data_IF_861443115752
#
_entry.id   IF_861443115752
#
_cell.length_a   1.000
_cell.length_b   1.000
_cell.length_c   1.000
_cell.angle_alpha   90.00
_cell.angle_beta   90.00
_cell.angle_gamma   90.00
#
_symmetry.space_group_name_H-M   'P 1'
#
loop_
_entity.id
_entity.type
_entity.pdbx_description
1 polymer ?
#
# COMPACT_ATOMS: atom_id res chain seq x y z
N UNK A 1 -16.73 -2.62 -8.32
CA UNK A 1 -16.84 -1.97 -7.06
C UNK A 1 -15.22 -1.83 -6.84
N UNK A 2 -14.47 -0.76 -6.47
CA UNK A 2 -13.29 -0.45 -6.48
C UNK A 2 -12.71 -1.92 -5.58
N UNK A 3 -11.45 -2.34 -6.28
CA UNK A 3 -10.91 -3.39 -5.14
C UNK A 3 -10.27 -2.55 -4.02
N UNK A 4 -10.06 -3.48 -2.52
CA UNK A 4 -9.84 -2.79 -1.72
C UNK A 4 -9.12 -3.88 -0.98
N UNK A 5 -7.78 -3.59 -0.76
CA UNK A 5 -7.00 -4.73 0.30
C UNK A 5 -6.96 -4.15 1.37
N UNK A 6 -6.76 -4.77 2.74
CA UNK A 6 -6.29 -4.31 3.76
C UNK A 6 -5.44 -5.27 4.50
N UNK A 7 -4.38 -4.44 5.09
CA UNK A 7 -3.57 -5.59 6.07
C UNK A 7 -4.27 -5.74 7.21
N UNK A 8 -3.93 -6.76 7.79
CA UNK A 8 -4.12 -7.25 9.04
C UNK A 8 -3.74 -6.10 10.15
N UNK A 9 -4.12 -6.04 11.10
CA UNK A 9 -3.60 -4.92 11.98
C UNK A 9 -2.27 -5.37 12.88
N UNK A 10 -1.94 -4.48 12.72
CA UNK A 10 -0.38 -4.30 13.52
C UNK A 10 -0.53 -3.83 14.73
N UNK A 11 0.23 -4.76 15.67
CA UNK A 11 0.64 -3.87 17.17
C UNK A 11 1.32 -2.91 16.64
N UNK A 12 1.17 -1.79 17.49
CA UNK A 12 2.35 -0.32 17.87
C UNK A 12 3.78 -0.95 18.54
N UNK A 13 4.10 -2.09 18.28
CA UNK A 13 5.19 -2.46 18.72
C UNK A 13 6.92 -2.52 18.00
N UNK A 14 6.80 -1.53 17.06
CA UNK A 14 7.56 -1.21 15.98
C UNK A 14 8.68 -0.20 16.55
N UNK A 15 10.10 -0.22 16.81
CA UNK A 15 10.79 1.23 17.35
C UNK A 15 10.63 1.49 18.64
N UNK A 16 9.29 2.35 18.50
CA UNK A 16 9.13 2.68 19.82
C UNK A 16 7.97 2.56 20.06
N UNK A 17 7.47 2.19 21.14
CA UNK A 17 6.35 1.03 21.28
C UNK A 17 5.14 2.10 21.80
N UNK A 18 4.96 2.82 21.02
CA UNK A 18 4.65 4.69 21.68
C UNK A 18 3.92 5.48 20.26
N UNK A 19 4.97 5.32 19.38
CA UNK A 19 4.69 6.50 18.50
C UNK A 19 3.84 6.31 17.62
N UNK A 20 2.48 4.57 17.46
CA UNK A 20 1.32 4.61 16.74
C UNK A 20 1.57 4.15 15.37
N UNK A 21 3.40 3.81 15.43
CA UNK A 21 3.54 3.78 13.72
C UNK A 21 3.68 2.34 13.57
N UNK A 22 3.16 1.63 12.47
CA UNK A 22 3.96 0.04 12.31
C UNK A 22 4.41 0.06 10.73
N UNK A 23 5.36 -0.83 10.73
CA UNK A 23 6.02 -1.13 8.98
C UNK A 23 4.68 -1.97 8.44
N UNK A 24 5.11 -1.89 6.87
CA UNK A 24 3.91 -2.68 6.11
C UNK A 24 4.74 -2.60 4.92
N UNK A 25 5.00 -3.87 4.13
CA UNK A 25 5.61 -4.33 3.44
C UNK A 25 4.26 -4.40 2.38
N UNK A 26 3.85 -3.52 1.38
CA UNK A 26 3.16 -2.95 0.40
C UNK A 26 3.10 -3.79 -0.69
N UNK A 27 3.86 -4.76 -1.02
CA UNK A 27 4.38 -5.40 -2.13
C UNK A 27 3.11 -6.37 -1.81
N UNK A 28 3.03 -6.97 -0.46
CA UNK A 28 1.93 -8.05 -0.21
C UNK A 28 0.35 -8.04 -0.61
N UNK A 29 -0.12 -6.61 -1.01
CA UNK A 29 -1.19 -6.48 -1.80
C UNK A 29 -1.24 -6.69 -3.29
N UNK A 30 0.19 -6.63 -3.88
CA UNK A 30 0.19 -7.10 -5.23
C UNK A 30 -0.58 -8.04 -6.34
N UNK A 31 -0.73 -9.30 -5.18
CA UNK A 31 -1.26 -10.16 -5.88
C UNK A 31 -3.23 -9.68 -6.02
N UNK A 32 -3.21 -8.91 -4.71
CA UNK A 32 -4.60 -8.85 -4.40
C UNK A 32 -5.14 -7.81 -5.92
N UNK A 33 -4.54 -6.76 -5.41
CA UNK A 33 -4.37 -5.60 -6.81
C UNK A 33 -4.00 -6.06 -8.25
N UNK A 34 -3.21 -6.85 -8.43
CA UNK A 34 -3.35 -7.70 -9.99
C UNK A 34 -4.79 -8.61 -10.29
N UNK A 35 -5.61 -9.05 -9.52
CA UNK A 35 -6.84 -9.87 -9.75
C UNK A 35 -6.46 -11.29 -10.51
N UNK A 36 -4.98 -11.48 -10.57
CA UNK A 36 -4.79 -12.87 -11.21
C UNK A 36 -4.44 -12.30 -12.81
N UNK A 37 -3.78 -11.16 -13.08
CA UNK A 37 -2.83 -10.80 -14.09
C UNK A 37 -1.74 -11.04 -13.76
N UNK A 38 -1.43 -11.42 -15.17
CA UNK A 38 0.34 -11.96 -15.13
C UNK A 38 1.20 -10.81 -14.52
N UNK A 39 1.86 -10.93 -13.35
CA UNK A 39 3.34 -9.56 -12.82
C UNK A 39 4.41 -9.62 -13.80
N UNK A 40 4.41 -10.24 -14.90
CA UNK A 40 5.54 -9.96 -15.85
C UNK A 40 5.01 -9.39 -16.65
N UNK A 41 3.90 -8.78 -17.01
CA UNK A 41 3.08 -8.09 -18.19
C UNK A 41 2.38 -6.49 -17.63
N UNK A 42 2.23 -6.96 -15.99
CA UNK A 42 1.58 -5.38 -15.08
C UNK A 42 2.66 -5.20 -14.03
N UNK A 43 2.65 -4.07 -13.57
CA UNK A 43 3.53 -3.32 -12.65
C UNK A 43 2.21 -2.67 -11.58
N UNK A 44 2.54 -3.10 -10.23
CA UNK A 44 1.73 -2.09 -9.15
C UNK A 44 2.47 -1.44 -8.93
N UNK A 45 2.04 0.28 -8.83
CA UNK A 45 2.47 1.39 -8.15
C UNK A 45 1.85 1.94 -7.21
N UNK A 46 2.70 2.31 -6.04
CA UNK A 46 1.93 3.05 -4.87
C UNK A 46 2.00 4.09 -4.91
N UNK A 47 0.76 4.66 -3.95
CA UNK A 47 0.80 6.42 -4.19
C UNK A 47 0.31 6.71 -2.51
N UNK A 48 1.01 7.67 -2.01
CA UNK A 48 0.64 8.36 -0.69
C UNK A 48 -0.62 9.05 -0.49
N UNK A 49 -1.13 9.71 -1.56
CA UNK A 49 -2.34 10.73 -2.21
C UNK A 49 -3.11 10.18 -3.05
N UNK A 50 -4.41 10.29 -3.22
CA UNK A 50 -5.42 9.70 -4.03
C UNK A 50 -5.60 10.72 -5.68
N UNK A 51 -4.88 12.14 -5.74
CA UNK A 51 -4.73 12.60 -7.14
C UNK A 51 -3.35 12.06 -7.42
N UNK A 52 -2.72 11.73 -7.00
CA UNK A 52 -0.98 11.79 -7.36
C UNK A 52 -0.98 10.43 -8.04
N UNK A 53 -2.12 9.59 -7.01
CA UNK A 53 -2.16 8.50 -7.59
C UNK A 53 -2.91 7.96 -8.97
N UNK A 54 -3.97 8.95 -9.30
CA UNK A 54 -4.94 9.46 -10.49
C UNK A 54 -4.50 9.94 -11.62
N UNK A 55 -2.96 11.03 -11.91
CA UNK A 55 -2.04 11.44 -11.94
C UNK A 55 -1.19 10.75 -12.64
N UNK A 56 -0.69 9.82 -11.70
CA UNK A 56 0.45 8.47 -12.13
C UNK A 56 1.73 9.41 -11.89
N UNK A 57 1.53 10.47 -10.42
CA UNK A 57 2.83 11.20 -10.19
C UNK A 57 3.27 10.84 -8.77
N UNK A 58 4.72 11.37 -8.48
CA UNK A 58 4.82 11.25 -7.09
C UNK A 58 5.05 9.39 -6.50
N UNK A 59 4.92 8.69 -7.31
CA UNK A 59 4.77 7.18 -6.81
C UNK A 59 5.84 7.00 -5.28
N UNK A 60 5.44 6.40 -4.40
CA UNK A 60 6.40 5.62 -3.49
C UNK A 60 7.41 4.77 -4.37
N UNK A 61 8.88 5.47 -3.84
CA UNK A 61 9.59 3.94 -4.77
C UNK A 61 9.80 2.77 -3.97
N UNK A 62 10.41 2.00 -4.85
CA UNK A 62 10.11 0.65 -4.42
C UNK A 62 10.81 -0.12 -3.29
N UNK A 63 11.64 0.69 -2.52
CA UNK A 63 12.32 0.22 -1.33
C UNK A 63 11.84 0.78 -0.10
N UNK A 64 11.33 1.95 -0.22
CA UNK A 64 10.18 2.30 0.98
C UNK A 64 8.79 1.39 0.88
N UNK A 65 8.85 0.75 -0.44
CA UNK A 65 7.47 0.05 -0.73
C UNK A 65 7.23 -1.25 0.06
N UNK A 66 8.68 -1.74 0.61
CA UNK A 66 8.77 -3.42 1.34
C UNK A 66 9.17 -2.93 2.34
N UNK A 67 9.04 -1.70 3.24
CA UNK A 67 9.11 -1.15 4.60
C UNK A 67 8.54 -0.07 4.97
N UNK A 68 7.43 0.42 4.41
CA UNK A 68 6.32 1.19 4.43
C UNK A 68 5.99 1.84 6.35
N UNK A 69 6.99 3.19 6.18
CA UNK A 69 5.94 3.31 8.07
C UNK A 69 4.90 3.55 7.97
N UNK A 70 3.83 4.03 8.42
CA UNK A 70 2.94 4.52 8.80
C UNK A 70 1.83 3.68 9.57
N UNK A 71 0.96 4.99 10.44
CA UNK A 71 -0.10 5.25 11.22
C UNK A 71 -1.28 4.55 10.68
N UNK A 72 -2.26 4.06 11.96
CA UNK A 72 -3.43 3.66 10.55
C UNK A 72 -4.35 4.68 9.96
N UNK A 73 -4.65 4.16 8.35
CA UNK A 73 -4.31 4.98 7.27
C UNK A 73 -4.51 4.24 6.18
N UNK A 74 -3.84 4.80 4.50
CA UNK A 74 -4.15 4.38 3.86
C UNK A 74 -2.93 4.29 2.42
N UNK A 75 -2.76 3.63 1.77
CA UNK A 75 -2.23 4.34 0.07
C UNK A 75 -3.40 3.92 -0.56
N UNK A 76 -2.46 4.55 -1.69
CA UNK A 76 -3.10 4.10 -3.33
C UNK A 76 -2.70 3.13 -4.06
N UNK A 77 -3.03 2.25 -4.70
CA UNK A 77 -2.01 1.48 -5.70
C UNK A 77 -3.31 1.33 -7.15
N UNK A 78 -2.26 1.41 -8.31
CA UNK A 78 -2.40 1.34 -9.61
C UNK A 78 -1.90 0.51 -10.35
N UNK A 79 -2.24 -0.26 -10.77
CA UNK A 79 -1.63 -1.05 -11.95
C UNK A 79 -1.24 -0.43 -12.78
N UNK A 80 -0.17 -0.91 -13.99
CA UNK A 80 0.12 -0.45 -15.38
C UNK A 80 0.32 -1.18 -15.51
N UNK A 81 -0.29 -1.16 -17.34
CA UNK A 81 0.42 -2.48 -18.32
C UNK A 81 2.17 -2.35 -18.41
N UNK A 82 3.16 -2.96 -19.00
CA UNK A 82 4.62 -2.81 -19.16
C UNK A 82 4.77 -2.49 -20.64
N UNK A 83 3.83 -2.67 -21.25
CA UNK A 83 3.65 -2.37 -22.55
C UNK A 83 4.57 -2.97 -23.68
N UNK A 84 4.71 -4.72 -22.88
CA UNK A 84 5.38 -5.95 -23.62
C UNK A 84 4.21 -6.71 -24.47
N UNK A 85 2.90 -6.06 -25.08
CA UNK A 85 1.78 -6.54 -25.42
C UNK A 85 2.59 -6.83 -27.40
N UNK A 86 1.79 -7.71 -27.76
CA UNK A 86 1.90 -7.43 -29.68
C UNK A 86 1.90 -6.39 -30.29
N UNK A 87 0.82 -5.22 -29.73
CA UNK A 87 0.88 -3.96 -30.09
C UNK A 87 2.04 -2.92 -29.42
N UNK A 88 2.62 -2.26 -29.55
CA UNK A 88 3.11 -1.21 -29.03
C UNK A 88 1.97 -0.50 -28.47
N UNK A 89 1.53 -0.29 -27.24
CA UNK A 89 0.64 1.11 -26.94
C UNK A 89 1.25 2.15 -26.38
N UNK A 90 0.38 3.23 -27.28
CA UNK A 90 1.42 4.59 -27.32
C UNK A 90 1.81 5.35 -25.34
N UNK A 91 0.45 4.55 -24.72
CA UNK A 91 0.48 5.07 -23.64
C UNK A 91 0.45 4.30 -22.63
N UNK A 92 0.88 3.39 -21.31
CA UNK A 92 0.89 2.54 -20.55
C UNK A 92 -0.96 2.85 -19.85
N UNK A 93 -2.01 1.90 -20.15
CA UNK A 93 -3.04 1.59 -19.77
C UNK A 93 -2.79 1.53 -18.76
N UNK A 94 -3.68 2.21 -17.49
CA UNK A 94 -3.75 2.34 -15.93
C UNK A 94 -5.07 1.74 -15.28
N UNK A 95 -5.25 1.29 -14.33
CA UNK A 95 -6.41 0.74 -13.56
C UNK A 95 -6.94 1.99 -12.76
N UNK A 96 -7.96 1.60 -12.46
CA UNK A 96 -8.47 2.31 -11.20
C UNK A 96 -7.68 2.55 -10.51
N UNK A 97 -7.76 3.47 -9.17
CA UNK A 97 -7.16 3.67 -7.68
C UNK A 97 -7.99 2.71 -7.45
N UNK A 98 -6.65 1.98 -6.61
CA UNK A 98 -7.20 0.83 -5.82
C UNK A 98 -6.82 0.85 -3.93
N UNK A 99 -7.64 1.33 -3.10
CA UNK A 99 -7.37 1.23 -1.69
C UNK A 99 -6.66 0.40 -1.33
N UNK A 100 -5.31 0.82 -0.34
CA UNK A 100 -4.60 0.00 0.59
C UNK A 100 -4.48 0.76 2.11
N UNK A 101 -5.35 -0.17 2.93
CA UNK A 101 -5.38 0.04 4.19
C UNK A 101 -4.69 -0.66 5.34
N UNK A 102 -4.30 0.19 6.01
CA UNK A 102 -3.62 0.06 7.66
C UNK A 102 -4.09 0.20 8.94
N UNK A 103 -4.03 -0.49 9.76
CA UNK A 103 -4.43 -0.55 10.88
C UNK A 103 -3.43 -0.93 11.82
N UNK A 104 -3.38 -0.01 13.20
CA UNK A 104 -2.10 0.56 14.00
C UNK A 104 -2.65 -0.04 15.86
N UNK A 105 -2.62 -0.93 15.89
CA UNK A 105 -3.21 -0.81 17.41
C UNK A 105 -2.38 -0.56 18.82
N UNK A 106 -2.60 0.39 19.53
CA UNK A 106 -1.78 1.13 20.33
C UNK A 106 -1.49 -0.20 21.51
N UNK A 107 -0.70 0.00 22.09
CA UNK A 107 -0.20 -0.78 23.16
C UNK A 107 -1.27 -0.38 24.59
N UNK A 108 -1.78 -1.08 25.28
CA UNK A 108 -2.43 -0.87 26.36
C UNK A 108 -1.37 -0.57 27.64
N UNK A 109 -1.51 0.89 28.00
CA UNK A 109 -0.85 1.56 29.38
C UNK A 109 -1.05 0.72 30.20
N UNK A 110 -0.53 -0.11 31.43
CA UNK A 110 -1.02 -0.23 32.88
C UNK A 110 -1.31 0.50 33.54
N UNK A 111 -2.58 0.87 33.85
CA UNK A 111 -2.83 1.89 34.86
C UNK A 111 -2.32 1.18 36.45
N UNK A 112 -1.09 1.39 36.92
CA UNK A 112 -0.99 1.18 38.32
C UNK A 112 -1.65 2.16 38.87
N UNK A 113 -3.29 1.31 39.17
CA UNK A 113 -3.50 1.96 40.32
C UNK A 113 -3.11 1.72 41.96
N UNK A 114 -2.65 3.32 42.07
CA UNK A 114 -1.76 2.88 43.82
C UNK A 114 -2.86 2.31 44.84
N UNK A 115 -1.85 1.50 45.23
CA UNK A 115 -2.16 0.50 46.64
C UNK A 115 -1.99 1.65 47.80
#
# INVERSE_FOLDING_TARGET
TAAAYAFAAQCDDFGDLTDGIAEFDLTQADATVLDGQPAGQFVVTYYADADDAAAGINPIDAASAVAYQSATGQVYAVVSNLGTGPTPDPAPCRSEVVTVSFTVEPLVTPVIDGG
#
